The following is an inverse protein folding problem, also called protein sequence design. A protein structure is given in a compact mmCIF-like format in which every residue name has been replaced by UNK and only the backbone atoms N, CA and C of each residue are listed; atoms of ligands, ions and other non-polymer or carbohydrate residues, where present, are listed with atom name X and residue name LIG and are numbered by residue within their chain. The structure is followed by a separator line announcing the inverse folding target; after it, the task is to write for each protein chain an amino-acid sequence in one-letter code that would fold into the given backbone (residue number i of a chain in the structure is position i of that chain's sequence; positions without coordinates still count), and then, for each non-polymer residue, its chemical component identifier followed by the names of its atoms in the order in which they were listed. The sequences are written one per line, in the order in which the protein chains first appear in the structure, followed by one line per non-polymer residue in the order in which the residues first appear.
data_IF_635781329356
#
_entry.id   IF_635781329356
#
_cell.length_a   1.000
_cell.length_b   1.000
_cell.length_c   1.000
_cell.angle_alpha   90.00
_cell.angle_beta   90.00
_cell.angle_gamma   90.00
#
_symmetry.space_group_name_H-M   'P 1'
#
loop_
_entity.id
_entity.type
_entity.pdbx_description
1 polymer ?
#
# COMPACT_ATOMS: atom_id res chain seq x y z
N UNK A 1 26.35 68.64 14.06
CA UNK A 1 25.09 68.39 14.37
C UNK A 1 25.35 66.60 13.54
N UNK A 2 25.88 65.57 14.20
CA UNK A 2 25.63 64.88 13.88
C UNK A 2 24.25 63.78 12.98
N UNK A 3 24.30 63.23 12.33
CA UNK A 3 22.86 63.04 11.60
C UNK A 3 23.12 61.64 11.54
N UNK A 4 22.81 60.68 12.55
CA UNK A 4 22.53 59.31 12.42
C UNK A 4 21.57 58.52 11.82
N UNK A 5 22.04 58.10 10.66
CA UNK A 5 20.99 57.41 10.04
C UNK A 5 21.25 55.79 10.24
N UNK A 6 19.83 55.25 10.59
CA UNK A 6 19.50 54.01 10.89
C UNK A 6 19.29 53.18 9.50
N UNK A 7 19.91 51.89 9.59
CA UNK A 7 19.51 51.02 8.35
C UNK A 7 18.68 50.39 8.50
N UNK A 8 17.59 50.63 7.97
CA UNK A 8 15.99 49.85 7.50
C UNK A 8 16.57 48.30 7.49
N UNK A 9 16.48 47.21 8.38
CA UNK A 9 16.26 46.21 8.61
C UNK A 9 15.24 45.34 7.86
N UNK A 10 15.37 44.61 6.66
CA UNK A 10 14.25 44.52 5.89
C UNK A 10 14.04 42.89 6.48
N UNK A 11 13.48 42.60 7.29
CA UNK A 11 13.02 41.29 8.11
C UNK A 11 12.51 40.22 6.96
N UNK A 12 13.42 39.62 6.24
CA UNK A 12 12.90 39.21 5.29
C UNK A 12 11.92 37.98 6.07
N UNK A 13 10.41 37.73 6.37
CA UNK A 13 10.03 36.72 7.32
C UNK A 13 9.70 35.26 5.82
N UNK A 14 10.85 34.56 6.25
CA UNK A 14 10.12 33.21 5.25
C UNK A 14 9.12 32.49 5.93
N UNK A 15 8.30 32.69 5.04
CA UNK A 15 7.08 31.42 4.71
C UNK A 15 7.22 30.41 4.35
N UNK A 16 7.89 29.32 5.09
CA UNK A 16 7.74 27.62 4.44
C UNK A 16 6.36 27.70 3.42
N UNK A 17 6.64 27.74 2.58
CA UNK A 17 5.57 27.49 1.37
C UNK A 17 5.81 25.54 1.49
N UNK A 18 4.08 25.42 2.00
CA UNK A 18 4.71 23.87 2.21
C UNK A 18 3.93 23.75 0.43
N UNK A 19 5.25 23.47 -0.10
CA UNK A 19 5.36 22.55 -1.23
C UNK A 19 4.38 21.23 -1.13
N UNK A 20 3.06 21.16 -1.53
CA UNK A 20 2.66 19.71 -1.78
C UNK A 20 3.19 19.47 -3.38
N UNK A 21 3.83 18.51 -3.81
CA UNK A 21 3.58 17.73 -5.02
C UNK A 21 2.99 16.94 -5.11
N UNK A 22 2.26 16.63 -6.68
CA UNK A 22 1.94 15.40 -6.88
C UNK A 22 3.08 14.45 -6.77
N UNK A 23 2.83 13.21 -6.97
CA UNK A 23 3.92 12.26 -7.18
C UNK A 23 3.10 11.32 -8.47
N UNK A 24 3.86 11.39 -9.60
CA UNK A 24 4.22 10.74 -10.51
C UNK A 24 5.15 9.96 -10.81
N UNK A 25 4.69 8.63 -11.65
CA UNK A 25 5.81 7.32 -11.68
C UNK A 25 5.52 6.39 -12.86
N UNK A 26 6.84 5.76 -12.96
CA UNK A 26 6.81 4.61 -14.03
C UNK A 26 7.09 3.88 -13.90
N UNK A 27 7.42 2.55 -13.91
CA UNK A 27 8.14 0.93 -13.89
C UNK A 27 9.26 1.25 -15.52
N UNK A 28 10.01 1.26 -14.88
CA UNK A 28 11.27 0.96 -16.13
C UNK A 28 11.39 0.28 -16.69
N UNK A 29 12.43 -0.50 -17.37
CA UNK A 29 12.77 -1.57 -18.01
C UNK A 29 13.17 -2.37 -17.21
N UNK A 30 14.00 -2.45 -16.25
CA UNK A 30 14.44 -3.01 -15.39
C UNK A 30 13.06 -3.99 -14.22
N UNK A 31 12.16 -2.99 -14.11
CA UNK A 31 11.38 -3.14 -13.65
C UNK A 31 11.05 -2.61 -11.88
N UNK A 32 12.22 -1.36 -12.42
CA UNK A 32 12.42 -0.39 -10.76
C UNK A 32 11.17 0.57 -11.34
N UNK A 33 10.54 0.95 -10.29
CA UNK A 33 9.58 2.26 -9.58
C UNK A 33 10.22 3.74 -10.06
N UNK A 34 10.18 4.19 -10.66
CA UNK A 34 10.82 5.44 -10.74
C UNK A 34 9.51 6.44 -10.38
N UNK A 35 10.05 7.11 -9.39
CA UNK A 35 8.82 8.29 -8.66
C UNK A 35 9.74 9.83 -9.03
N UNK A 36 8.18 10.76 -9.33
CA UNK A 36 9.08 12.11 -9.71
C UNK A 36 7.48 12.97 -9.11
N UNK A 37 8.13 14.19 -8.37
CA UNK A 37 7.31 15.32 -8.34
C UNK A 37 6.71 16.17 -9.70
N UNK A 38 7.23 15.60 -10.54
CA UNK A 38 7.20 16.53 -12.01
C UNK A 38 6.78 15.44 -13.14
N UNK A 39 5.76 15.41 -14.27
CA UNK A 39 5.56 14.28 -14.78
C UNK A 39 5.95 15.27 -16.28
N UNK A 40 7.47 13.94 -16.25
CA UNK A 40 8.26 14.41 -17.33
C UNK A 40 7.95 13.83 -18.78
N UNK A 41 7.23 12.96 -18.97
CA UNK A 41 7.07 12.19 -20.40
C UNK A 41 5.59 11.58 -20.13
N UNK A 42 5.27 10.96 -20.92
CA UNK A 42 4.08 10.10 -21.30
C UNK A 42 4.43 8.47 -19.96
N UNK A 43 5.22 8.27 -19.93
CA UNK A 43 4.84 7.15 -19.32
C UNK A 43 5.09 7.56 -17.56
N UNK A 44 5.34 8.39 -17.22
CA UNK A 44 4.85 9.26 -15.95
C UNK A 44 3.02 9.14 -15.70
N UNK A 45 2.59 8.33 -14.68
CA UNK A 45 1.27 7.93 -14.14
C UNK A 45 1.25 8.88 -12.99
N UNK A 46 -0.04 10.09 -12.75
CA UNK A 46 -0.31 10.42 -11.37
C UNK A 46 -0.51 9.02 -10.48
N UNK A 47 0.48 8.89 -9.33
CA UNK A 47 0.33 7.94 -8.30
C UNK A 47 -0.32 8.51 -6.89
N UNK A 48 -0.14 9.94 -6.56
CA UNK A 48 -0.77 11.07 -5.76
C UNK A 48 -0.59 12.04 -6.00
N UNK A 49 -1.95 12.77 -6.04
CA UNK A 49 -2.24 13.94 -6.31
C UNK A 49 -2.05 14.55 -4.73
N UNK A 50 -1.27 15.94 -4.69
CA UNK A 50 -1.19 16.45 -3.37
C UNK A 50 -2.94 17.38 -3.41
N UNK A 51 -3.37 16.86 -2.53
CA UNK A 51 -4.74 17.97 -2.12
C UNK A 51 -4.57 19.35 -1.54
N UNK A 52 -4.89 20.32 -2.87
CA UNK A 52 -4.92 21.50 -1.91
C UNK A 52 -5.69 21.85 -3.29
N UNK A 53 -7.19 21.60 -2.94
CA UNK A 53 -8.64 21.86 -3.67
C UNK A 53 -9.45 21.55 -3.42
N UNK A 54 -10.26 22.61 -2.38
CA UNK A 54 -11.71 22.43 -2.48
C UNK A 54 -12.43 21.72 -3.22
N UNK A 55 -13.02 20.39 -3.04
CA UNK A 55 -14.09 20.02 -3.86
C UNK A 55 -14.02 18.58 -3.08
N UNK A 56 -15.10 17.50 -2.77
CA UNK A 56 -14.93 15.77 -2.50
C UNK A 56 -14.61 15.82 -3.58
N UNK A 57 -13.26 14.97 -3.63
CA UNK A 57 -12.62 14.48 -4.72
C UNK A 57 -13.98 12.83 -4.75
N UNK A 58 -14.93 12.17 -5.63
CA UNK A 58 -15.50 11.40 -5.96
C UNK A 58 -14.64 10.49 -5.40
N UNK A 59 -14.92 9.91 -3.78
CA UNK A 59 -14.31 8.91 -3.36
C UNK A 59 -14.67 7.79 -4.41
N UNK A 60 -13.72 7.38 -4.87
CA UNK A 60 -13.33 5.78 -5.35
C UNK A 60 -13.44 5.44 -4.26
N UNK A 61 -14.07 4.25 -4.16
CA UNK A 61 -13.60 3.03 -2.75
C UNK A 61 -12.23 2.79 -3.34
N UNK A 62 -11.75 3.37 -3.41
CA UNK A 62 -10.37 2.14 -2.74
C UNK A 62 -10.28 1.32 -2.11
N UNK A 63 -10.97 -0.58 -2.43
CA UNK A 63 -10.85 -1.46 -2.15
C UNK A 63 -10.06 -1.40 -0.67
N UNK A 64 -10.04 -0.91 0.19
CA UNK A 64 -9.43 -0.59 1.92
C UNK A 64 -9.69 0.80 1.99
N UNK A 65 -11.08 0.13 2.94
CA UNK A 65 -11.87 1.56 3.52
C UNK A 65 -11.10 2.40 4.63
N UNK A 66 -11.25 2.73 5.64
CA UNK A 66 -10.37 3.69 6.34
C UNK A 66 -10.07 2.81 7.34
N UNK A 67 -9.11 2.81 7.56
CA UNK A 67 -8.12 1.62 8.88
C UNK A 67 -9.54 1.82 9.89
N UNK A 68 -9.82 0.63 10.71
CA UNK A 68 -10.54 0.04 11.98
C UNK A 68 -9.63 -0.28 12.89
N UNK A 69 -9.37 0.88 13.27
CA UNK A 69 -7.89 0.88 14.39
C UNK A 69 -8.51 0.13 15.79
N UNK A 70 -9.66 -0.21 16.15
CA UNK A 70 -10.15 -0.85 16.55
C UNK A 70 -10.10 -2.56 16.50
N UNK A 71 -10.41 -3.04 15.05
CA UNK A 71 -10.14 -4.03 14.73
C UNK A 71 -8.43 -4.52 14.61
N UNK A 72 -8.08 -3.23 14.56
CA UNK A 72 -6.17 -3.65 14.00
C UNK A 72 -5.48 -4.10 15.53
N UNK A 73 -6.46 -3.58 16.76
CA UNK A 73 -5.73 -3.74 17.84
C UNK A 73 -6.10 -5.09 18.16
N UNK A 74 -7.26 -5.53 17.71
CA UNK A 74 -8.07 -7.06 18.21
C UNK A 74 -7.17 -8.08 17.39
N UNK A 75 -6.73 -7.78 16.03
CA UNK A 75 -6.40 -8.75 14.78
C UNK A 75 -5.04 -8.76 15.10
N UNK A 76 -4.25 -7.72 15.88
CA UNK A 76 -2.26 -8.02 15.67
C UNK A 76 -2.09 -9.51 16.46
N UNK A 77 -2.59 -9.71 17.30
CA UNK A 77 -1.86 -11.05 17.91
C UNK A 77 -2.40 -12.21 16.99
N UNK A 78 -3.26 -11.91 16.01
CA UNK A 78 -3.75 -12.83 15.02
C UNK A 78 -2.12 -13.40 13.72
N UNK A 79 -2.48 -11.82 13.49
CA UNK A 79 -1.41 -11.40 12.42
C UNK A 79 -0.30 -11.90 12.64
N UNK A 80 0.28 -11.27 13.64
CA UNK A 80 1.71 -11.75 14.79
C UNK A 80 1.65 -13.15 14.72
N UNK A 81 0.53 -14.06 14.89
CA UNK A 81 0.84 -15.93 14.87
C UNK A 81 0.99 -15.80 12.90
N UNK A 82 0.54 -15.46 12.44
CA UNK A 82 0.33 -15.64 11.18
C UNK A 82 1.55 -15.27 10.36
N UNK A 83 2.57 -14.29 10.73
CA UNK A 83 3.48 -13.76 10.25
C UNK A 83 4.73 -14.62 10.86
N UNK A 84 4.63 -15.31 12.12
CA UNK A 84 5.53 -16.23 12.29
C UNK A 84 5.41 -17.54 11.72
N UNK A 85 4.27 -17.83 11.45
CA UNK A 85 3.84 -19.23 10.63
C UNK A 85 4.34 -19.31 9.25
N UNK A 86 4.33 -17.91 8.71
CA UNK A 86 4.47 -17.91 7.30
C UNK A 86 5.97 -17.65 7.10
N UNK A 87 6.83 -17.21 8.15
CA UNK A 87 8.18 -16.23 8.12
C UNK A 87 7.89 -15.29 7.06
N UNK A 88 6.78 -14.45 7.45
CA UNK A 88 6.60 -12.99 6.75
C UNK A 88 6.93 -11.79 7.88
N UNK A 89 7.27 -11.06 7.35
CA UNK A 89 7.23 -9.52 7.75
C UNK A 89 5.96 -9.24 8.64
N UNK A 90 5.89 -9.02 10.28
CA UNK A 90 4.13 -8.65 10.68
C UNK A 90 3.79 -7.50 10.08
N UNK A 91 4.48 -6.34 9.38
CA UNK A 91 4.60 -5.22 9.73
C UNK A 91 4.19 -4.95 8.00
N UNK A 92 4.36 -5.96 7.27
CA UNK A 92 3.85 -6.26 6.16
C UNK A 92 2.37 -6.46 6.05
N UNK A 93 2.46 -8.06 6.96
CA UNK A 93 0.85 -8.24 6.94
C UNK A 93 0.18 -7.68 7.20
N UNK A 94 0.38 -6.52 7.88
CA UNK A 94 -0.65 -5.53 9.00
C UNK A 94 -0.84 -4.53 7.79
N UNK A 95 0.28 -4.35 7.17
CA UNK A 95 0.62 -3.30 5.25
C UNK A 95 -0.41 -3.62 4.75
N UNK A 96 -0.59 -5.40 4.45
CA UNK A 96 -1.50 -5.97 3.44
C UNK A 96 -3.08 -5.78 3.83
N UNK A 97 -3.53 -6.17 4.97
CA UNK A 97 -4.48 -6.15 5.79
C UNK A 97 -5.46 -4.90 5.73
N UNK A 98 -4.77 -3.91 6.16
CA UNK A 98 -5.04 -2.35 6.21
C UNK A 98 -5.17 -1.74 4.29
N UNK A 99 -4.60 -1.86 3.42
CA UNK A 99 -4.60 -1.57 2.47
C UNK A 99 -6.04 -2.64 1.59
N UNK A 100 -5.98 -4.05 2.04
CA UNK A 100 -7.25 -4.79 0.95
C UNK A 100 -8.75 -4.59 2.08
N UNK A 101 -8.77 -4.31 3.41
CA UNK A 101 -9.86 -4.31 4.22
C UNK A 101 -10.03 -3.33 5.12
N UNK A 102 -9.09 -2.48 5.54
CA UNK A 102 -8.97 -1.56 6.54
C UNK A 102 -9.22 -2.32 7.64
N UNK A 103 -9.10 -3.64 8.11
CA UNK A 103 -9.04 -4.62 9.05
C UNK A 103 -10.62 -5.10 9.15
N UNK A 104 -11.56 -4.61 8.08
CA UNK A 104 -12.74 -4.97 8.16
C UNK A 104 -13.21 -6.46 7.87
N UNK A 105 -13.46 -7.32 8.64
CA UNK A 105 -13.35 -9.16 8.53
C UNK A 105 -14.52 -9.54 7.49
N UNK A 106 -15.60 -8.68 7.77
CA UNK A 106 -16.55 -9.17 7.03
C UNK A 106 -16.64 -8.69 5.11
N UNK A 107 -15.85 -7.90 5.26
CA UNK A 107 -15.57 -7.44 3.72
C UNK A 107 -15.32 -7.98 2.97
N UNK A 108 -16.61 -7.59 1.70
CA UNK A 108 -16.63 -8.31 0.48
C UNK A 108 -16.05 -7.65 -0.63
N UNK A 109 -15.68 -7.66 -2.15
CA UNK A 109 -15.06 -6.58 -2.85
C UNK A 109 -16.48 -7.27 -4.13
N UNK A 110 -16.31 -6.38 -5.15
CA UNK A 110 -17.31 -7.00 -6.38
C UNK A 110 -16.70 -7.80 -6.99
N UNK A 111 -15.34 -8.23 -6.47
CA UNK A 111 -15.16 -9.38 -7.67
C UNK A 111 -14.59 -10.97 -6.57
N UNK A 112 -15.53 -10.74 -5.60
CA UNK A 112 -15.97 -12.05 -4.74
C UNK A 112 -14.50 -11.88 -3.66
N UNK A 113 -13.62 -11.29 -3.71
CA UNK A 113 -12.64 -10.98 -2.82
C UNK A 113 -13.00 -11.22 -0.86
N UNK A 114 -12.58 -11.53 -0.17
CA UNK A 114 -13.34 -12.11 1.19
C UNK A 114 -12.46 -11.44 2.29
N UNK A 115 -12.72 -10.72 3.36
CA UNK A 115 -12.57 -10.74 4.49
C UNK A 115 -11.11 -10.19 4.71
N UNK A 116 -10.42 -9.98 5.97
CA UNK A 116 -9.07 -9.24 6.01
C UNK A 116 -7.89 -8.91 5.03
N UNK A 117 -7.89 -10.16 4.17
CA UNK A 117 -6.77 -10.21 3.76
C UNK A 117 -7.38 -10.19 2.36
N UNK A 118 -8.42 -10.04 1.90
CA UNK A 118 -9.16 -9.55 0.70
C UNK A 118 -8.80 -11.31 -0.18
N UNK A 119 -8.88 -12.34 0.60
CA UNK A 119 -9.01 -13.59 -0.46
C UNK A 119 -10.14 -14.20 -1.41
N UNK A 120 -9.05 -14.47 -2.43
CA UNK A 120 -10.39 -15.43 -3.41
C UNK A 120 -10.86 -16.23 -2.48
N UNK A 121 -12.42 -16.79 -3.23
CA UNK A 121 -13.00 -18.36 -2.31
C UNK A 121 -11.87 -19.41 -3.79
N UNK A 122 -11.33 -19.07 -4.72
CA UNK A 122 -10.53 -20.35 -5.33
C UNK A 122 -9.12 -20.61 -4.65
N UNK A 123 -8.65 -18.82 -4.45
CA UNK A 123 -7.00 -18.99 -3.70
C UNK A 123 -7.36 -19.98 -2.32
N UNK A 124 -8.76 -19.15 -1.59
CA UNK A 124 -8.84 -20.03 -0.33
C UNK A 124 -8.70 -21.87 -0.16
N UNK A 125 -9.81 -22.07 -1.62
CA UNK A 125 -9.65 -23.47 -1.79
C UNK A 125 -8.41 -24.30 -1.76
N UNK A 126 -7.58 -23.79 -2.47
CA UNK A 126 -5.91 -24.00 -2.74
C UNK A 126 -5.60 -24.24 -1.63
N UNK A 127 -6.08 -23.27 -0.54
CA UNK A 127 -5.06 -23.47 0.70
C UNK A 127 -5.72 -24.26 1.96
N UNK A 128 -6.99 -25.27 1.32
CA UNK A 128 -7.75 -25.61 2.53
C UNK A 128 -8.29 -25.15 2.95
N UNK A 129 -8.95 -23.99 2.88
CA UNK A 129 -10.00 -22.72 3.56
C UNK A 129 -11.23 -22.67 3.10
N UNK A 130 -12.50 -23.20 3.74
CA UNK A 130 -13.58 -22.95 3.08
C UNK A 130 -13.98 -21.92 3.54
N UNK A 131 -14.54 -21.26 4.80
CA UNK A 131 -14.98 -20.43 5.99
C UNK A 131 -13.68 -19.23 5.64
N UNK A 132 -13.72 -18.51 4.82
CA UNK A 132 -13.12 -16.96 4.58
C UNK A 132 -14.00 -15.67 5.10
N UNK A 133 -14.74 -15.89 6.01
CA UNK A 133 -15.12 -15.20 6.70
C UNK A 133 -14.86 -15.15 8.08
N UNK A 134 -13.83 -16.51 8.36
CA UNK A 134 -13.64 -16.50 9.51
C UNK A 134 -12.13 -15.97 9.99
N UNK A 135 -11.67 -14.88 10.60
CA UNK A 135 -10.57 -13.68 10.40
C UNK A 135 -9.58 -14.91 10.72
N UNK A 136 -9.21 -16.10 11.53
CA UNK A 136 -7.85 -17.20 11.55
C UNK A 136 -7.73 -17.46 10.18
N UNK A 137 -8.40 -18.18 9.97
CA UNK A 137 -8.85 -18.73 8.38
C UNK A 137 -8.67 -18.16 7.01
N UNK A 138 -8.81 -17.07 7.58
CA UNK A 138 -8.66 -15.60 6.08
C UNK A 138 -7.41 -15.49 6.27
N UNK A 139 -6.84 -15.08 7.22
CA UNK A 139 -5.06 -14.04 7.17
C UNK A 139 -4.53 -15.28 7.06
N UNK A 140 -4.55 -16.82 7.95
CA UNK A 140 -3.58 -18.12 7.12
C UNK A 140 -3.89 -18.05 5.34
N UNK A 141 -4.93 -18.33 4.86
CA UNK A 141 -4.81 -18.34 3.45
C UNK A 141 -3.89 -17.04 2.92
N UNK A 142 -4.11 -16.05 3.18
CA UNK A 142 -4.13 -14.79 2.55
C UNK A 142 -2.18 -14.52 2.68
N UNK A 143 -1.83 -15.27 4.13
CA UNK A 143 -0.33 -14.91 4.50
C UNK A 143 0.51 -16.27 3.60
N UNK A 144 -0.19 -17.35 3.63
CA UNK A 144 0.16 -18.83 2.57
C UNK A 144 0.84 -18.07 1.64
N UNK A 145 -0.76 -17.79 0.89
CA UNK A 145 -0.78 -16.96 -0.57
C UNK A 145 0.79 -15.88 -1.07
N UNK A 146 0.72 -15.08 0.09
CA UNK A 146 1.84 -13.64 -0.38
C UNK A 146 2.81 -14.23 0.08
N UNK A 147 2.97 -15.33 0.98
CA UNK A 147 4.28 -16.16 1.07
C UNK A 147 4.72 -17.25 -0.38
N UNK A 148 4.02 -17.57 -1.06
CA UNK A 148 4.33 -18.23 -2.18
C UNK A 148 4.79 -17.45 -3.45
N UNK A 149 3.70 -16.06 -3.23
CA UNK A 149 4.07 -15.22 -4.07
C UNK A 149 5.50 -14.54 -4.18
N UNK A 150 6.22 -14.22 -2.79
CA UNK A 150 7.39 -14.31 -2.59
C UNK A 150 8.41 -14.81 -2.66
N UNK A 151 8.09 -16.46 -2.39
CA UNK A 151 9.11 -17.38 -3.30
C UNK A 151 9.19 -17.43 -5.09
N UNK A 152 7.71 -17.07 -5.29
CA UNK A 152 7.67 -17.24 -6.87
C UNK A 152 8.69 -16.19 -7.82
N UNK A 153 8.77 -15.02 -6.77
CA UNK A 153 9.23 -13.76 -7.60
C UNK A 153 10.20 -13.48 -6.74
N UNK A 154 11.55 -14.22 -6.20
CA UNK A 154 12.62 -14.12 -5.73
C UNK A 154 12.61 -13.15 -4.49
N UNK A 155 11.71 -13.16 -3.67
CA UNK A 155 11.71 -12.18 -2.49
C UNK A 155 11.65 -10.56 -3.13
N UNK A 156 11.15 -10.53 -4.68
CA UNK A 156 10.89 -9.27 -5.06
C UNK A 156 9.77 -8.46 -4.22
N UNK A 157 9.61 -8.17 -3.48
CA UNK A 157 8.62 -7.29 -2.72
C UNK A 157 7.62 -6.98 -3.63
N UNK A 158 7.91 -5.93 -4.52
CA UNK A 158 7.06 -4.99 -5.40
C UNK A 158 6.36 -6.56 -6.06
N UNK A 159 6.86 -7.41 -6.92
CA UNK A 159 6.16 -8.34 -7.84
C UNK A 159 4.95 -8.83 -7.06
N UNK A 160 5.72 -9.69 -6.07
CA UNK A 160 4.91 -10.26 -5.23
C UNK A 160 3.51 -9.66 -4.99
N UNK A 161 3.34 -7.90 -4.27
CA UNK A 161 2.41 -7.15 -4.36
C UNK A 161 1.41 -7.07 -5.19
N UNK A 162 2.15 -7.12 -6.43
CA UNK A 162 1.41 -6.89 -8.06
C UNK A 162 0.80 -7.79 -8.19
N UNK A 163 1.13 -9.26 -7.74
CA UNK A 163 0.74 -10.33 -8.39
C UNK A 163 -0.35 -10.83 -7.09
N UNK A 164 -0.26 -10.07 -5.65
CA UNK A 164 -1.13 -10.38 -4.73
C UNK A 164 -2.55 -9.84 -5.35
N UNK A 165 -2.37 -8.45 -5.70
CA UNK A 165 -3.63 -7.50 -6.47
C UNK A 165 -3.75 -8.10 -7.73
N UNK A 166 -3.33 -8.02 -9.01
CA UNK A 166 -3.62 -8.14 -10.08
C UNK A 166 -3.71 -10.23 -10.15
N UNK A 167 -3.48 -10.92 -10.06
CA UNK A 167 -2.79 -12.32 -10.19
C UNK A 167 -1.46 -12.74 -10.51
N UNK A 168 -1.32 -13.40 -10.05
CA UNK A 168 0.31 -13.86 -10.55
C UNK A 168 0.57 -13.77 -12.24
N UNK A 169 -0.02 -14.20 -12.95
CA UNK A 169 -0.24 -14.75 -14.61
C UNK A 169 -0.37 -13.34 -14.90
N UNK A 170 -0.99 -12.33 -14.69
CA UNK A 170 -0.60 -10.94 -14.82
C UNK A 170 0.16 -10.24 -15.04
N UNK A 171 1.19 -10.73 -14.22
CA UNK A 171 2.76 -10.33 -13.70
C UNK A 171 3.91 -10.83 -14.88
N UNK A 172 3.02 -12.11 -14.82
CA UNK A 172 3.86 -13.14 -15.81
C UNK A 172 4.27 -12.51 -17.29
N UNK A 173 2.51 -12.45 -17.46
CA UNK A 173 2.45 -12.19 -18.86
C UNK A 173 2.79 -10.40 -19.29
N UNK A 174 2.87 -9.14 -18.16
CA UNK A 174 3.88 -8.45 -18.48
C UNK A 174 5.54 -8.48 -18.31
N UNK A 175 5.98 -10.18 -18.38
CA UNK A 175 7.28 -10.09 -18.48
C UNK A 175 8.00 -9.51 -17.44
N UNK A 176 7.26 -10.35 -16.05
CA UNK A 176 7.78 -9.87 -14.42
C UNK A 176 8.16 -8.66 -13.97
N UNK A 177 7.02 -8.06 -14.88
CA UNK A 177 6.56 -6.14 -14.89
C UNK A 177 5.13 -5.60 -14.01
N UNK A 178 5.45 -4.83 -12.74
CA UNK A 178 4.07 -4.60 -12.43
C UNK A 178 2.95 -3.93 -13.58
N UNK A 179 2.16 -5.01 -13.69
CA UNK A 179 1.08 -4.53 -14.70
C UNK A 179 0.39 -3.41 -14.74
N UNK A 180 0.46 -2.70 -15.92
CA UNK A 180 -0.40 -1.01 -15.83
C UNK A 180 -1.64 -0.81 -15.82
N UNK A 181 -2.16 -1.83 -14.89
CA UNK A 181 -3.61 -1.69 -14.20
C UNK A 181 -3.59 -0.22 -13.45
N UNK A 182 -4.31 0.58 -13.20
CA UNK A 182 -4.61 1.34 -12.10
C UNK A 182 -4.50 1.03 -10.74
N UNK A 183 -5.40 -0.02 -10.73
CA UNK A 183 -5.96 -0.31 -9.28
C UNK A 183 -3.91 -0.93 -8.72
N UNK A 184 -3.59 -1.95 -9.36
CA UNK A 184 -2.17 -1.91 -9.14
C UNK A 184 -1.16 -1.78 -9.22
N UNK A 185 -1.21 -0.33 -9.81
CA UNK A 185 -0.27 0.52 -10.02
C UNK A 185 -0.67 1.83 -8.49
N UNK A 186 -1.45 2.03 -8.06
CA UNK A 186 -2.15 2.42 -6.58
C UNK A 186 -1.83 1.59 -5.88
N UNK A 187 -1.89 0.21 -5.83
CA UNK A 187 -2.15 -0.68 -4.83
C UNK A 187 -0.51 -0.73 -3.97
N UNK A 188 0.57 -0.87 -4.90
CA UNK A 188 2.05 -1.72 -4.44
C UNK A 188 2.22 -0.07 -3.58
N UNK A 189 2.59 0.91 -4.13
CA UNK A 189 3.48 1.89 -3.48
C UNK A 189 2.12 2.28 -2.22
N UNK A 190 0.65 2.28 -2.48
CA UNK A 190 -0.32 2.28 -0.81
C UNK A 190 0.80 1.12 0.23
N UNK A 191 0.64 -0.13 -0.22
CA UNK A 191 0.77 -0.98 0.54
C UNK A 191 2.56 -1.25 1.30
N UNK A 192 3.56 -0.62 0.59
CA UNK A 192 4.82 -0.04 0.70
C UNK A 192 5.26 0.66 1.49
N UNK A 193 4.06 1.77 1.64
CA UNK A 193 3.90 2.99 2.30
C UNK A 193 3.67 2.48 3.94
N UNK A 194 2.38 1.94 4.01
CA UNK A 194 1.91 1.79 5.39
C UNK A 194 3.13 1.04 5.84
N UNK A 195 3.74 -0.45 4.99
CA UNK A 195 4.89 -1.49 5.49
C UNK A 195 5.70 -0.70 6.37
N UNK A 196 6.20 0.80 5.66
CA UNK A 196 7.72 1.53 6.59
C UNK A 196 7.07 2.29 7.51
N UNK A 197 5.92 2.33 7.24
CA UNK A 197 4.87 3.13 8.82
C UNK A 197 4.79 2.11 9.90
N UNK A 198 4.27 0.67 9.82
CA UNK A 198 4.51 -0.06 10.58
C UNK A 198 5.92 -0.74 11.09
N UNK A 199 6.67 -0.81 10.08
CA UNK A 199 8.57 -0.83 10.90
C UNK A 199 8.15 0.32 11.64
N UNK A 200 8.37 1.30 11.72
CA UNK A 200 9.18 2.64 12.50
C UNK A 200 8.05 2.68 13.80
N UNK A 201 6.96 1.80 13.70
CA UNK A 201 6.44 1.81 15.16
C UNK A 201 6.90 0.76 15.80
N UNK A 202 7.77 0.05 15.42
CA UNK A 202 8.18 -1.85 16.40
C UNK A 202 9.57 -1.13 17.08
N UNK A 203 10.10 -0.29 16.43
CA UNK A 203 11.30 0.22 16.79
C UNK A 203 11.35 1.63 18.09
N UNK A 204 10.26 1.90 18.53
CA UNK A 204 9.94 2.75 19.38
C UNK A 204 9.03 1.85 21.08
N UNK A 205 8.70 1.03 21.13
CA UNK A 205 8.78 -0.06 22.10
C UNK A 205 9.60 -1.10 22.57
#
# INVERSE_FOLDING_TARGET
MMKFQFPSILLLVFFPLLVHADIFGYMDEAGTLVLSDVKQDNRYALLLQSEIAKKPALAIPLAGGRINWENQKRYVPLVAQAARAYQIDEALLQAVISTESGYEPGAVSHKGAIGLMQVMPETGKRYGVTHLRDPLQNVNAGAHYLRDLLRRFDNNLQLALAAYNAGERAVLRHGKRIPPYRETMQYVPRVLALYKKFQGKTEVE
#
